data_IF_035056848986
#
_entry.id   IF_035056848986
#
_cell.length_a   1.000
_cell.length_b   1.000
_cell.length_c   1.000
_cell.angle_alpha   90.00
_cell.angle_beta   90.00
_cell.angle_gamma   90.00
#
_symmetry.space_group_name_H-M   'P 1'
#
loop_
_entity.id
_entity.type
_entity.pdbx_description
1 polymer ?
#
# COMPACT_ATOMS: atom_id res chain seq x y z
N UNK A 1 -17.50 15.66 -12.17
CA UNK A 1 -16.04 15.27 -12.18
C UNK A 1 -15.21 13.83 -12.63
N UNK A 2 -14.07 13.27 -13.08
CA UNK A 2 -13.79 12.25 -12.98
C UNK A 2 -13.21 11.69 -11.90
N UNK A 3 -13.50 10.08 -10.91
CA UNK A 3 -13.47 9.74 -9.89
C UNK A 3 -11.91 9.75 -9.94
N UNK A 4 -10.89 9.71 -8.63
CA UNK A 4 -9.73 9.37 -8.92
C UNK A 4 -8.73 8.08 -8.98
N UNK A 5 -8.38 7.91 -9.48
CA UNK A 5 -7.66 6.79 -9.77
C UNK A 5 -6.32 6.30 -8.39
N UNK A 6 -6.92 5.09 -7.96
CA UNK A 6 -6.31 4.69 -6.69
C UNK A 6 -5.55 3.34 -6.77
N UNK A 7 -4.07 3.22 -6.93
CA UNK A 7 -3.54 1.90 -6.63
C UNK A 7 -3.76 1.56 -5.48
N UNK A 8 -3.86 0.41 -5.47
CA UNK A 8 -3.89 -0.63 -4.25
C UNK A 8 -2.98 -1.82 -4.32
N UNK A 9 -1.48 -1.64 -3.38
CA UNK A 9 -0.73 -2.25 -3.33
C UNK A 9 -1.14 -3.50 -2.44
N UNK A 10 -1.24 -4.92 -2.99
CA UNK A 10 -1.35 -5.84 -2.35
C UNK A 10 -1.19 -6.56 -1.08
N UNK A 11 -0.27 -5.76 -0.72
CA UNK A 11 0.73 -6.29 0.38
C UNK A 11 1.52 -7.56 0.58
N UNK A 12 1.35 -8.56 1.95
CA UNK A 12 1.94 -9.49 1.85
C UNK A 12 1.33 -10.98 1.27
N UNK A 13 1.90 -11.56 0.27
CA UNK A 13 1.24 -12.52 -0.43
C UNK A 13 0.66 -13.32 0.23
N UNK A 14 1.09 -13.83 1.52
CA UNK A 14 0.90 -14.66 2.85
C UNK A 14 -0.14 -14.39 3.50
N UNK A 15 -0.01 -12.90 3.73
CA UNK A 15 -1.51 -12.22 5.19
C UNK A 15 -2.65 -11.75 3.99
N UNK A 16 -3.41 -11.53 5.12
CA UNK A 16 -4.50 -11.13 4.78
C UNK A 16 -5.00 -10.35 3.33
N UNK A 17 -3.51 -9.25 3.14
CA UNK A 17 -3.50 -8.32 1.75
C UNK A 17 -4.20 -8.79 0.54
N UNK A 18 -3.93 -9.71 -0.37
CA UNK A 18 -5.06 -10.37 -1.54
C UNK A 18 -6.32 -10.31 -1.49
N UNK A 19 -6.52 -10.84 -0.23
CA UNK A 19 -7.56 -11.21 0.34
C UNK A 19 -8.89 -9.36 0.30
N UNK A 20 -8.37 -9.10 1.23
CA UNK A 20 -9.16 -7.51 1.51
C UNK A 20 -9.36 -6.23 0.17
N UNK A 21 -8.21 -6.57 -0.56
CA UNK A 21 -7.58 -5.82 -1.53
C UNK A 21 -8.75 -6.21 -2.84
N UNK A 22 -8.94 -7.53 -2.81
CA UNK A 22 -10.23 -7.95 -4.05
C UNK A 22 -11.29 -8.00 -3.16
N UNK A 23 -11.67 -8.26 -2.23
CA UNK A 23 -12.95 -7.52 -1.82
C UNK A 23 -13.55 -5.77 -1.96
N UNK A 24 -12.29 -5.06 -1.59
CA UNK A 24 -12.50 -3.78 -1.72
C UNK A 24 -12.95 -3.45 -3.55
N UNK A 25 -11.87 -3.97 -4.59
CA UNK A 25 -12.33 -3.67 -5.62
C UNK A 25 -13.63 -4.02 -6.41
N UNK A 26 -13.89 -5.48 -5.85
CA UNK A 26 -15.60 -5.48 -5.66
C UNK A 26 -16.64 -5.00 -5.19
N UNK A 27 -16.11 -4.16 -4.49
CA UNK A 27 -17.22 -3.44 -3.88
C UNK A 27 -17.82 -2.06 -4.51
N UNK A 28 -19.04 -2.01 -4.72
CA UNK A 28 -19.61 -1.23 -5.58
C UNK A 28 -19.44 0.53 -4.90
N UNK A 29 -19.18 0.32 -3.27
CA UNK A 29 -19.06 1.66 -2.83
C UNK A 29 -17.95 2.61 -2.63
N UNK A 30 -16.52 1.83 -3.48
CA UNK A 30 -15.45 1.96 -3.27
C UNK A 30 -16.14 2.39 -4.63
N UNK A 31 -16.19 1.95 -5.83
CA UNK A 31 -16.46 2.29 -7.47
C UNK A 31 -17.30 3.52 -7.55
N UNK A 32 -18.03 3.94 -6.53
CA UNK A 32 -18.80 4.83 -6.60
C UNK A 32 -17.59 6.38 -6.13
N UNK A 33 -16.76 6.10 -5.46
CA UNK A 33 -15.39 6.93 -5.17
C UNK A 33 -14.68 6.94 -5.72
N UNK A 34 -14.22 6.17 -6.41
CA UNK A 34 -12.67 6.33 -6.88
C UNK A 34 -12.70 4.93 -7.65
N UNK A 35 -11.90 5.03 -8.82
CA UNK A 35 -11.21 3.86 -9.94
C UNK A 35 -9.70 3.53 -9.11
N UNK A 36 -9.96 2.25 -8.30
CA UNK A 36 -9.33 1.01 -7.66
C UNK A 36 -8.21 0.43 -8.87
N UNK A 37 -6.77 0.40 -9.22
CA UNK A 37 -6.02 -0.67 -9.84
C UNK A 37 -5.46 -1.20 -8.51
N UNK A 38 -5.34 -2.88 -8.57
CA UNK A 38 -4.18 -3.38 -7.68
C UNK A 38 -3.21 -3.17 -8.52
N UNK A 39 -2.18 -3.21 -7.68
CA UNK A 39 -0.84 -3.24 -7.62
C UNK A 39 0.10 -4.42 -6.96
N UNK A 40 0.69 -5.75 -7.84
CA UNK A 40 1.51 -6.98 -7.51
C UNK A 40 1.29 -8.04 -8.41
N UNK A 41 1.36 -8.80 -7.96
CA UNK A 41 1.11 -10.49 -8.45
C UNK A 41 -0.15 -10.73 -9.02
N UNK A 42 -0.37 -11.42 -10.33
CA UNK A 42 -1.58 -11.84 -11.07
C UNK A 42 -1.88 -13.19 -10.66
N UNK A 43 -0.37 -13.80 -10.39
CA UNK A 43 -0.65 -15.40 -10.14
C UNK A 43 -1.20 -15.53 -8.16
N UNK A 44 -0.59 -14.45 -7.62
CA UNK A 44 -1.18 -14.24 -6.13
C UNK A 44 -2.91 -14.21 -6.60
N UNK A 45 -2.93 -13.56 -6.62
CA UNK A 45 -4.26 -12.65 -6.62
C UNK A 45 -5.28 -13.58 -7.40
N UNK A 46 -4.74 -14.75 -8.22
CA UNK A 46 -5.58 -15.88 -8.97
C UNK A 46 -5.77 -16.99 -7.91
N UNK A 47 -4.80 -16.83 -7.07
CA UNK A 47 -4.68 -18.00 -5.80
C UNK A 47 -6.02 -17.71 -4.36
N UNK A 48 -5.39 -15.94 -4.55
CA UNK A 48 -6.66 -15.75 -3.60
C UNK A 48 -8.60 -15.78 -4.75
N UNK A 49 -8.60 -15.48 -5.82
CA UNK A 49 -9.66 -15.58 -6.48
C UNK A 49 -10.26 -17.05 -6.44
N UNK A 50 -9.40 -17.84 -6.71
CA UNK A 50 -9.85 -19.15 -6.47
C UNK A 50 -10.01 -19.80 -5.02
N UNK A 51 -9.43 -19.47 -3.90
CA UNK A 51 -9.59 -19.84 -2.22
C UNK A 51 -11.38 -18.97 -2.24
N UNK A 52 -11.76 -17.69 -2.18
CA UNK A 52 -12.44 -17.00 -1.96
C UNK A 52 -13.59 -17.77 -3.03
N UNK A 53 -13.25 -18.27 -3.93
CA UNK A 53 -14.37 -18.75 -5.06
C UNK A 53 -14.74 -17.00 -5.97
N UNK A 54 -14.48 -15.99 -6.00
CA UNK A 54 -14.65 -15.00 -6.93
C UNK A 54 -15.19 -14.94 -7.77
N UNK A 55 -16.08 -14.54 -8.58
CA UNK A 55 -16.26 -14.17 -9.72
C UNK A 55 -15.98 -12.89 -10.66
N UNK A 56 -14.56 -13.31 -10.66
CA UNK A 56 -13.80 -12.29 -11.24
C UNK A 56 -12.86 -11.84 -12.72
N UNK A 57 -12.37 -11.69 -13.54
CA UNK A 57 -11.49 -12.04 -14.14
C UNK A 57 -10.17 -10.48 -13.71
N UNK A 58 -8.55 -11.10 -14.17
CA UNK A 58 -7.43 -9.80 -13.98
C UNK A 58 -7.05 -9.77 -15.39
N UNK A 59 -6.87 -8.19 -15.57
CA UNK A 59 -6.87 -7.49 -16.80
C UNK A 59 -5.17 -6.89 -16.22
N UNK A 60 -4.16 -7.34 -16.83
CA UNK A 60 -2.85 -7.04 -16.63
C UNK A 60 -3.00 -5.35 -17.46
N UNK A 61 -2.50 -4.68 -16.84
CA UNK A 61 -2.19 -3.17 -17.70
C UNK A 61 -0.80 -2.32 -17.46
N UNK A 62 -0.44 -2.21 -18.96
CA UNK A 62 1.01 -1.71 -18.14
C UNK A 62 1.04 -0.56 -17.73
N UNK A 63 0.26 0.03 -17.79
CA UNK A 63 -0.05 1.92 -16.77
C UNK A 63 -1.23 2.20 -16.48
N UNK A 64 -1.83 2.85 -15.62
CA UNK A 64 -3.31 3.52 -15.41
C UNK A 64 -4.58 3.99 -16.25
N UNK A 65 -3.54 4.70 -17.55
CA UNK A 65 -3.99 5.16 -18.58
C UNK A 65 -4.63 4.30 -19.57
N UNK A 66 -4.50 2.69 -19.45
CA UNK A 66 -4.88 1.85 -20.32
C UNK A 66 -5.77 1.04 -19.48
N UNK A 67 -6.26 1.57 -18.43
CA UNK A 67 -7.64 0.88 -17.66
C UNK A 67 -8.85 1.29 -18.13
N UNK A 68 -9.76 0.54 -18.11
CA UNK A 68 -10.93 0.49 -18.55
C UNK A 68 -12.15 -0.06 -17.75
N UNK A 69 -12.00 -0.19 -16.44
CA UNK A 69 -12.79 0.00 -15.51
C UNK A 69 -14.12 -1.16 -15.79
N UNK A 70 -14.11 -2.04 -16.51
CA UNK A 70 -15.30 -2.77 -17.11
C UNK A 70 -15.77 -3.53 -15.67
N UNK A 71 -16.81 -3.68 -15.61
CA UNK A 71 -17.51 -4.78 -14.25
C UNK A 71 -17.19 -5.78 -14.80
N UNK A 72 -16.73 -6.35 -13.72
CA UNK A 72 -16.31 -7.93 -13.26
C UNK A 72 -14.72 -7.73 -13.93
N UNK A 73 -14.31 -6.98 -14.75
CA UNK A 73 -12.83 -6.89 -14.63
C UNK A 73 -11.85 -6.40 -13.47
N UNK A 74 -11.17 -6.63 -13.05
CA UNK A 74 -9.72 -5.96 -12.24
C UNK A 74 -8.49 -5.73 -12.77
N UNK A 75 -8.50 -4.94 -13.09
CA UNK A 75 -7.15 -3.90 -13.67
C UNK A 75 -6.01 -4.05 -12.64
N UNK A 76 -4.76 -4.91 -13.13
CA UNK A 76 -3.86 -5.04 -12.55
C UNK A 76 -2.12 -4.70 -13.21
N UNK A 77 -1.49 -3.78 -12.22
CA UNK A 77 -0.17 -3.40 -12.89
C UNK A 77 0.87 -4.84 -12.08
N UNK A 78 1.06 -5.30 -13.03
CA UNK A 78 1.94 -6.27 -12.71
C UNK A 78 3.04 -6.26 -11.94
N UNK A 79 3.25 -6.85 -11.17
CA UNK A 79 4.74 -6.69 -10.18
C UNK A 79 4.99 -8.40 -9.79
N UNK A 80 6.19 -8.88 -9.85
CA UNK A 80 6.86 -10.12 -9.86
C UNK A 80 6.62 -10.08 -8.39
N UNK A 81 5.61 -11.74 -8.18
CA UNK A 81 5.58 -12.15 -6.80
C UNK A 81 6.65 -13.32 -6.53
N UNK A 82 6.86 -13.98 -5.34
CA UNK A 82 7.14 -14.83 -4.61
C UNK A 82 6.50 -16.20 -5.46
N UNK A 83 7.38 -17.07 -6.02
CA UNK A 83 6.92 -18.39 -6.61
C UNK A 83 5.55 -19.09 -5.58
N UNK A 84 4.63 -19.28 -6.35
CA UNK A 84 3.28 -20.19 -5.44
C UNK A 84 3.78 -20.87 -4.20
N UNK A 85 4.51 -21.98 -4.74
CA UNK A 85 5.01 -22.95 -3.88
C UNK A 85 6.20 -22.52 -2.69
N UNK A 86 6.66 -21.21 -3.16
CA UNK A 86 7.48 -20.61 -1.64
C UNK A 86 6.93 -20.47 -0.36
N UNK A 87 5.80 -19.94 -0.33
CA UNK A 87 4.82 -19.85 0.74
C UNK A 87 3.67 -20.36 1.08
N UNK A 88 2.80 -20.02 2.03
CA UNK A 88 1.38 -20.68 2.54
C UNK A 88 0.47 -19.10 2.98
N UNK A 89 -0.56 -19.37 2.18
CA UNK A 89 -1.20 -18.05 3.38
C UNK A 89 -1.46 -18.26 4.59
N UNK A 90 -1.36 -17.30 5.48
CA UNK A 90 -1.45 -17.04 7.05
C UNK A 90 0.17 -17.78 7.93
N UNK A 91 1.06 -17.90 6.95
CA UNK A 91 2.36 -18.74 6.82
C UNK A 91 3.21 -17.05 7.21
N UNK A 92 4.19 -16.28 7.77
CA UNK A 92 5.21 -15.69 7.74
C UNK A 92 6.32 -16.44 7.34
N UNK A 93 7.05 -15.73 6.25
CA UNK A 93 8.28 -16.41 5.82
C UNK A 93 8.95 -15.68 4.90
N UNK A 94 10.16 -15.45 4.72
CA UNK A 94 11.36 -14.68 3.99
C UNK A 94 10.53 -14.72 2.55
N UNK A 95 10.04 -15.26 1.89
CA UNK A 95 9.88 -15.33 0.01
C UNK A 95 9.24 -14.28 -0.24
N UNK A 96 8.49 -13.91 1.17
CA UNK A 96 7.38 -12.34 0.79
C UNK A 96 7.54 -11.21 0.75
N UNK A 97 8.96 -11.56 1.74
CA UNK A 97 9.30 -9.77 2.25
C UNK A 97 9.49 -8.55 1.27
N UNK A 98 10.49 -9.38 0.27
CA UNK A 98 10.68 -8.54 -0.83
C UNK A 98 9.74 -8.04 -1.91
N UNK A 99 8.16 -8.74 -2.20
CA UNK A 99 7.48 -8.77 -2.93
C UNK A 99 6.24 -7.63 -2.40
N UNK A 100 5.79 -8.00 -0.72
CA UNK A 100 5.39 -6.77 0.12
C UNK A 100 6.14 -5.08 -0.32
N UNK A 101 7.48 -5.01 -0.34
CA UNK A 101 8.13 -3.56 -0.85
C UNK A 101 8.32 -3.43 -2.37
N UNK A 102 7.99 -3.95 -3.06
CA UNK A 102 8.61 -4.09 -4.49
C UNK A 102 6.59 -3.51 -4.72
N UNK A 103 5.43 -4.08 -4.40
CA UNK A 103 4.01 -3.92 -4.78
C UNK A 103 3.90 -2.23 -4.39
N UNK A 104 4.12 -2.00 -2.79
CA UNK A 104 4.17 -0.92 -2.15
C UNK A 104 4.90 0.10 -2.78
N UNK A 105 6.31 -0.34 -3.16
CA UNK A 105 7.29 0.95 -3.83
C UNK A 105 6.38 1.29 -5.97
N UNK A 106 6.12 0.31 -6.34
CA UNK A 106 5.49 0.46 -7.41
C UNK A 106 4.45 1.53 -7.62
N UNK A 107 3.39 1.20 -6.71
CA UNK A 107 2.42 1.92 -6.10
C UNK A 107 2.58 3.51 -5.94
N UNK A 108 3.53 3.79 -5.37
CA UNK A 108 4.19 5.28 -5.00
C UNK A 108 5.09 5.57 -6.24
N UNK A 109 6.01 4.60 -6.78
CA UNK A 109 6.13 5.33 -7.90
C UNK A 109 5.04 6.02 -9.04
N UNK A 110 4.21 5.38 -9.33
CA UNK A 110 2.97 5.30 -10.09
C UNK A 110 2.22 6.83 -9.52
N UNK A 111 2.01 7.50 -8.11
CA UNK A 111 1.69 8.37 -7.42
C UNK A 111 2.82 9.66 -7.84
N UNK A 112 4.21 9.32 -7.77
CA UNK A 112 4.85 10.10 -7.91
C UNK A 112 5.10 11.08 -9.55
N UNK A 113 5.07 10.26 -10.29
CA UNK A 113 4.67 10.14 -11.45
C UNK A 113 3.17 10.57 -12.07
N UNK A 114 2.52 10.69 -10.93
CA UNK A 114 1.39 11.54 -11.73
C UNK A 114 0.03 11.11 -12.18
N UNK A 115 0.61 9.59 -12.66
CA UNK A 115 -0.20 8.28 -12.61
C UNK A 115 -1.30 7.99 -12.24
N UNK A 116 -1.41 8.25 -10.60
CA UNK A 116 -2.52 7.40 -10.02
C UNK A 116 -2.75 8.97 -9.05
N UNK A 117 -4.02 9.24 -8.23
CA UNK A 117 -4.22 10.36 -7.62
C UNK A 117 -3.97 9.95 -6.06
N UNK A 118 -3.80 8.80 -5.37
CA UNK A 118 -3.50 8.16 -4.47
C UNK A 118 -3.67 6.51 -4.22
N UNK A 119 -2.80 6.19 -3.45
CA UNK A 119 -1.90 5.07 -3.00
C UNK A 119 -2.47 4.32 -1.64
N UNK A 120 -3.38 3.03 -1.89
CA UNK A 120 -3.19 2.29 -0.68
C UNK A 120 -2.56 0.74 -0.51
N UNK A 121 -1.89 0.62 0.33
CA UNK A 121 -0.91 -0.26 1.16
C UNK A 121 -1.35 -0.64 1.31
N UNK A 122 -1.89 -2.14 1.40
CA UNK A 122 -2.31 -3.29 2.31
C UNK A 122 -1.56 -3.82 3.06
N UNK A 123 -2.33 -4.42 4.54
CA UNK A 123 -1.09 -4.93 5.93
C UNK A 123 0.30 -6.02 4.79
N UNK A 124 0.95 -5.28 5.47
CA UNK A 124 2.22 -6.18 5.78
C UNK A 124 2.86 -6.79 7.06
N UNK A 125 3.78 -7.97 6.59
CA UNK A 125 4.41 -8.57 7.67
C UNK A 125 5.67 -8.07 8.11
N UNK A 126 6.07 -7.34 9.22
CA UNK A 126 7.17 -6.85 9.55
C UNK A 126 7.96 -8.10 9.24
N UNK A 127 7.92 -9.27 10.11
CA UNK A 127 8.63 -10.72 10.05
C UNK A 127 9.11 -11.23 8.81
N UNK A 128 8.26 -11.28 7.63
CA UNK A 128 8.49 -11.62 6.71
C UNK A 128 9.62 -10.50 5.83
N UNK A 129 9.37 -9.27 6.17
CA UNK A 129 10.47 -8.36 5.51
C UNK A 129 11.76 -8.91 6.01
N UNK A 130 11.61 -8.53 7.53
CA UNK A 130 12.81 -8.69 8.10
C UNK A 130 13.42 -10.10 7.90
N UNK A 131 12.82 -11.30 7.45
CA UNK A 131 13.26 -12.55 7.36
C UNK A 131 13.93 -12.56 6.40
N UNK A 132 13.34 -12.00 5.02
CA UNK A 132 13.92 -11.33 3.75
C UNK A 132 15.30 -10.65 3.40
N UNK A 133 16.00 -10.48 5.21
CA UNK A 133 16.89 -9.84 4.83
C UNK A 133 17.35 -8.15 4.73
N UNK A 134 15.98 -7.40 4.54
CA UNK A 134 15.83 -5.99 4.21
C UNK A 134 15.13 -5.38 5.59
N UNK A 135 16.02 -4.76 6.08
CA UNK A 135 15.91 -3.29 6.98
C UNK A 135 14.26 -2.73 7.25
N UNK A 136 13.73 -2.58 7.60
CA UNK A 136 12.61 -2.16 7.32
C UNK A 136 12.03 -1.60 8.75
N UNK A 137 11.71 0.12 8.61
CA UNK A 137 11.07 1.09 9.78
C UNK A 137 9.55 1.24 9.76
N UNK A 138 9.21 0.48 8.38
CA UNK A 138 7.57 0.78 8.53
C UNK A 138 7.19 1.57 7.43
N UNK A 139 6.49 1.58 7.00
CA UNK A 139 5.73 2.38 5.29
C UNK A 139 6.02 3.60 5.74
N UNK A 140 5.75 4.69 6.53
CA UNK A 140 6.42 6.05 6.69
C UNK A 140 7.76 6.27 6.09
N UNK A 141 9.05 5.66 6.88
CA UNK A 141 10.14 5.35 6.30
C UNK A 141 10.40 4.79 4.89
N UNK A 142 10.13 3.99 4.52
CA UNK A 142 10.05 3.14 2.97
C UNK A 142 9.50 4.08 2.05
N UNK A 143 8.29 5.01 1.90
CA UNK A 143 7.74 5.95 1.37
C UNK A 143 8.54 7.40 1.29
N UNK A 144 9.27 7.79 2.36
CA UNK A 144 10.41 8.79 2.50
C UNK A 144 11.17 8.40 1.99
N UNK A 145 12.02 7.46 2.01
CA UNK A 145 12.92 7.24 1.22
C UNK A 145 12.91 7.10 -0.34
N UNK A 146 11.45 6.51 -0.83
CA UNK A 146 11.24 6.23 -2.11
C UNK A 146 10.85 7.57 -2.57
N UNK A 147 10.31 8.66 -2.49
CA UNK A 147 10.20 9.94 -2.66
C UNK A 147 10.98 10.89 -2.65
N UNK A 148 11.88 10.76 -1.93
CA UNK A 148 12.93 11.77 -1.42
C UNK A 148 12.93 12.61 -0.14
N UNK A 149 11.85 12.16 0.02
CA UNK A 149 11.39 13.25 1.25
C UNK A 149 12.03 12.84 2.65
N UNK A 150 12.65 13.73 3.24
CA UNK A 150 13.25 14.09 4.30
C UNK A 150 12.12 13.34 5.12
N UNK A 151 13.02 12.37 6.32
CA UNK A 151 11.87 11.50 7.57
C UNK A 151 11.62 12.17 8.43
N UNK A 152 12.62 13.60 8.50
CA UNK A 152 11.81 14.11 9.65
C UNK A 152 10.22 15.24 9.40
N UNK A 153 10.32 15.24 7.90
CA UNK A 153 9.04 15.69 7.47
C UNK A 153 7.46 14.35 7.06
N UNK A 154 7.74 13.54 7.11
CA UNK A 154 6.65 12.80 7.12
C UNK A 154 6.13 12.18 8.39
N UNK A 155 5.00 12.32 8.75
CA UNK A 155 3.85 12.21 9.93
C UNK A 155 2.30 11.53 9.29
N UNK A 156 2.43 10.94 10.42
CA UNK A 156 1.23 9.64 10.32
C UNK A 156 0.19 10.82 10.74
N UNK A 157 -1.20 10.41 10.50
CA UNK A 157 -2.19 11.14 10.47
C UNK A 157 -3.48 10.14 10.22
N UNK A 158 -3.84 9.91 11.74
CA UNK A 158 -5.18 9.16 11.78
C UNK A 158 -6.65 10.16 11.70
N UNK A 159 -7.14 9.34 10.64
CA UNK A 159 -8.40 10.59 10.12
C UNK A 159 -9.92 9.93 10.66
N UNK A 160 -11.12 10.72 11.18
CA UNK A 160 -11.85 9.73 10.96
C UNK A 160 -12.85 11.41 10.69
N UNK A 161 -14.20 11.55 10.28
CA UNK A 161 -15.02 12.55 9.89
C UNK A 161 -15.02 13.39 10.75
N UNK A 162 -14.39 13.56 12.46
CA UNK A 162 -14.74 14.25 13.23
C UNK A 162 -13.34 15.09 13.83
N UNK A 163 -12.57 13.96 13.67
CA UNK A 163 -10.95 14.05 14.17
C UNK A 163 -10.24 13.56 13.67
N UNK A 164 -9.26 14.73 13.49
CA UNK A 164 -7.85 14.15 12.67
C UNK A 164 -6.84 14.44 13.42
N UNK A 165 -5.60 12.98 13.83
CA UNK A 165 -4.86 13.17 15.00
C UNK A 165 -3.36 12.97 14.21
N UNK A 166 -2.62 13.58 13.95
CA UNK A 166 -1.43 14.10 13.26
C UNK A 166 0.11 13.56 14.50
N UNK A 167 0.70 12.65 14.36
CA UNK A 167 1.78 12.14 15.40
C UNK A 167 3.22 13.45 15.05
N UNK A 168 3.50 13.64 15.83
CA UNK A 168 5.28 14.36 15.63
C UNK A 168 5.70 13.35 15.72
N UNK A 169 5.93 12.29 16.07
CA UNK A 169 7.26 11.28 16.62
C UNK A 169 6.20 9.84 15.85
N UNK A 170 6.77 8.54 14.98
CA UNK A 170 6.46 7.51 15.29
C UNK A 170 7.53 6.65 15.74
N UNK A 171 6.96 5.58 16.28
CA UNK A 171 7.76 4.05 16.86
C UNK A 171 9.16 4.36 17.38
N UNK A 172 9.43 5.39 18.15
CA UNK A 172 10.58 5.64 18.85
C UNK A 172 10.55 5.33 20.40
N UNK A 173 11.18 5.28 20.90
CA UNK A 173 11.22 5.30 22.78
C UNK A 173 10.93 6.83 23.24
N UNK A 174 9.93 7.14 24.60
CA UNK A 174 9.94 7.80 25.13
C UNK A 174 10.66 9.02 24.88
N UNK A 175 11.78 8.89 25.88
CA UNK A 175 13.28 9.17 25.70
C UNK A 175 13.65 10.34 24.41
N UNK A 176 13.91 9.27 23.24
CA UNK A 176 14.45 10.06 22.49
C UNK A 176 13.07 10.90 21.43
N UNK A 177 12.14 10.68 21.71
CA UNK A 177 10.53 11.14 21.56
C UNK A 177 10.64 12.75 22.32
N UNK A 178 10.83 12.80 23.24
CA UNK A 178 10.95 14.07 24.10
C UNK A 178 12.13 14.73 23.59
N UNK A 179 13.21 14.37 22.98
CA UNK A 179 14.67 14.97 22.35
C UNK A 179 14.11 15.56 20.87
N UNK A 180 12.94 14.94 21.02
CA UNK A 180 12.93 15.50 19.26
C UNK A 180 11.82 16.41 19.18
N UNK A 181 10.84 16.54 20.32
CA UNK A 181 10.00 17.53 20.03
C UNK A 181 10.17 19.10 20.47
N UNK A 182 10.37 19.70 19.48
CA UNK A 182 10.70 20.68 19.04
C UNK A 182 9.54 21.65 18.35
N UNK A 183 9.22 22.81 18.67
CA UNK A 183 8.44 24.01 17.84
C UNK A 183 8.70 24.11 16.64
N UNK A 184 9.63 23.85 15.71
CA UNK A 184 10.20 23.51 14.74
C UNK A 184 9.38 22.33 13.90
N UNK A 185 9.36 20.78 14.61
CA UNK A 185 8.83 19.93 14.59
C UNK A 185 7.17 20.17 14.55
N UNK A 186 6.82 20.79 15.80
CA UNK A 186 5.48 20.79 15.19
C UNK A 186 4.72 21.54 14.26
N UNK A 187 5.49 22.78 14.30
CA UNK A 187 5.53 23.35 12.70
C UNK A 187 5.23 22.91 11.38
N UNK A 188 5.93 21.91 11.26
CA UNK A 188 6.38 21.16 9.96
C UNK A 188 5.35 20.27 9.85
N UNK A 189 4.48 19.66 11.19
CA UNK A 189 3.61 18.59 11.21
C UNK A 189 1.93 19.35 11.56
N UNK A 190 2.03 20.45 11.90
CA UNK A 190 1.07 21.33 11.55
C UNK A 190 1.31 21.67 9.98
N UNK A 191 1.93 22.12 9.17
CA UNK A 191 1.84 22.44 7.27
C UNK A 191 1.96 21.40 6.71
N UNK A 192 2.39 20.05 7.43
CA UNK A 192 2.24 18.95 6.87
C UNK A 192 0.50 18.52 6.39
N UNK A 193 0.06 18.95 7.76
CA UNK A 193 -1.76 18.60 7.76
C UNK A 193 -2.40 19.75 6.99
N UNK A 194 -1.81 20.53 6.98
CA UNK A 194 -2.94 21.90 6.26
C UNK A 194 -2.84 21.30 4.37
N UNK A 195 -2.13 20.71 4.13
CA UNK A 195 -2.00 20.69 2.71
C UNK A 195 -3.21 19.47 2.11
#
# INVERSE_FOLDING_TARGET
MNKPVIAIAIGDPAGIGPEIALAAVLDEGVHSRCRPILVGSTEVLELYRAQLKLSCTFREILAPDAAEFAPGIIEVIEVNGPPLDSFSPGKSGSACGKAILDYTGAAVDLAREGKVDGVVACPHTQQSIVAGGIDFDGYPGFVARRTGTHVNNVFMMLYTDTLRIVHTTLHIGIRAALELIDIDRVVRALRATDR
#
